data_IF_439606786371
#
_entry.id   IF_439606786371
#
_cell.length_a   1.000
_cell.length_b   1.000
_cell.length_c   1.000
_cell.angle_alpha   90.00
_cell.angle_beta   90.00
_cell.angle_gamma   90.00
#
_symmetry.space_group_name_H-M   'P 1'
#
loop_
_entity.id
_entity.type
_entity.pdbx_description
1 polymer ?
#
# COMPACT_ATOMS: atom_id res chain seq x y z
N UNK A 1 7.13 -23.34 6.95
CA UNK A 1 5.16 -23.84 6.50
C UNK A 1 4.53 -22.14 6.73
N UNK A 2 4.71 -21.92 5.84
CA UNK A 2 3.98 -20.14 5.68
C UNK A 2 2.51 -20.47 5.37
N UNK A 3 1.41 -20.34 6.29
CA UNK A 3 0.42 -19.52 6.21
C UNK A 3 -0.13 -18.31 5.48
N UNK A 4 -0.64 -18.67 4.18
CA UNK A 4 -0.88 -17.53 3.31
C UNK A 4 -2.24 -16.25 3.43
N UNK A 5 -2.51 -15.39 2.51
CA UNK A 5 -3.28 -14.35 2.76
C UNK A 5 -4.40 -14.58 3.31
N UNK A 6 -5.34 -13.50 3.53
CA UNK A 6 -6.52 -13.68 3.59
C UNK A 6 -7.53 -14.75 3.74
N UNK A 7 -7.62 -14.91 2.40
CA UNK A 7 -8.49 -16.15 2.12
C UNK A 7 -8.25 -17.25 2.20
N UNK A 8 -6.96 -17.40 2.71
CA UNK A 8 -6.59 -19.18 3.42
C UNK A 8 -6.74 -19.15 4.52
N UNK A 9 -6.84 -18.72 5.29
CA UNK A 9 -7.30 -18.42 6.76
C UNK A 9 -8.72 -18.61 7.54
N UNK A 10 -9.48 -17.76 6.31
CA UNK A 10 -11.04 -18.03 6.35
C UNK A 10 -11.32 -19.85 5.90
N UNK A 11 -10.92 -20.35 5.24
CA UNK A 11 -11.46 -21.62 4.75
C UNK A 11 -10.85 -22.24 5.16
N UNK A 12 -12.09 -22.77 6.24
CA UNK A 12 -12.30 -24.13 7.05
C UNK A 12 -12.32 -25.58 6.48
N UNK A 13 -12.28 -25.31 4.95
CA UNK A 13 -13.08 -26.44 3.83
C UNK A 13 -11.59 -26.32 2.96
N UNK A 14 -11.32 -27.44 2.90
CA UNK A 14 -9.29 -27.42 2.16
C UNK A 14 -9.75 -27.40 0.70
N UNK A 15 -10.66 -27.22 -0.07
CA UNK A 15 -10.98 -27.43 -1.52
C UNK A 15 -11.49 -26.51 -2.02
N UNK A 16 -12.15 -24.93 -1.89
CA UNK A 16 -12.39 -24.28 -2.51
C UNK A 16 -11.41 -23.60 -3.78
N UNK A 17 -11.01 -23.07 -4.77
CA UNK A 17 -10.37 -21.80 -5.48
C UNK A 17 -10.20 -21.01 -5.08
N UNK A 18 -9.80 -20.02 -4.96
CA UNK A 18 -9.07 -18.58 -5.13
C UNK A 18 -10.42 -17.69 -6.10
N UNK A 19 -10.90 -16.95 -5.11
CA UNK A 19 -11.78 -15.98 -5.61
C UNK A 19 -10.99 -15.05 -6.61
N UNK A 20 -10.15 -14.63 -6.23
CA UNK A 20 -8.75 -13.71 -7.10
C UNK A 20 -8.18 -14.95 -7.92
N UNK A 21 -8.19 -15.11 -9.13
CA UNK A 21 -7.41 -16.00 -9.79
C UNK A 21 -6.65 -15.02 -10.65
N UNK A 22 -6.88 -13.90 -11.08
CA UNK A 22 -6.07 -13.06 -12.25
C UNK A 22 -5.90 -11.56 -11.47
N UNK A 23 -4.73 -11.24 -11.49
CA UNK A 23 -4.58 -10.11 -10.68
C UNK A 23 -4.69 -8.96 -11.64
N UNK A 24 -5.11 -9.26 -12.49
CA UNK A 24 -5.80 -8.04 -13.69
C UNK A 24 -7.30 -7.74 -13.30
N UNK A 25 -7.73 -8.35 -12.64
CA UNK A 25 -9.16 -7.93 -12.42
C UNK A 25 -9.23 -6.71 -11.54
N UNK A 26 -7.62 -6.58 -10.80
CA UNK A 26 -7.91 -5.57 -9.73
C UNK A 26 -7.06 -4.14 -10.46
N UNK A 27 -6.96 -4.43 -11.58
CA UNK A 27 -6.42 -3.19 -12.46
C UNK A 27 -7.94 -2.38 -12.98
N UNK A 28 -8.81 -3.44 -13.39
CA UNK A 28 -10.10 -2.89 -14.27
C UNK A 28 -10.99 -2.59 -13.12
N UNK A 29 -11.60 -3.48 -12.01
CA UNK A 29 -12.18 -2.87 -10.96
C UNK A 29 -12.11 -3.75 -9.68
N UNK A 30 -10.99 -2.47 -9.00
CA UNK A 30 -10.39 -3.12 -7.85
C UNK A 30 -11.61 -3.04 -6.41
N UNK A 31 -12.43 -2.29 -6.68
CA UNK A 31 -12.97 -2.22 -5.88
C UNK A 31 -14.37 -3.22 -5.54
N UNK A 32 -14.82 -3.07 -7.01
CA UNK A 32 -15.73 -4.30 -7.26
C UNK A 32 -15.45 -5.65 -6.95
N UNK A 33 -14.01 -6.04 -7.02
CA UNK A 33 -13.51 -7.59 -6.58
C UNK A 33 -13.17 -7.87 -5.26
N UNK A 34 -12.52 -6.31 -4.21
CA UNK A 34 -12.58 -6.38 -3.25
C UNK A 34 -13.82 -6.47 -2.74
N UNK A 35 -14.93 -5.92 -2.79
CA UNK A 35 -16.26 -6.52 -2.13
C UNK A 35 -16.72 -7.78 -2.45
N UNK A 36 -16.39 -8.11 -3.93
CA UNK A 36 -16.94 -9.53 -4.10
C UNK A 36 -16.48 -10.43 -3.16
N UNK A 37 -15.29 -10.94 -2.90
CA UNK A 37 -14.51 -11.80 -1.76
C UNK A 37 -14.75 -11.17 -0.38
N UNK A 38 -15.30 -10.14 -0.35
CA UNK A 38 -15.43 -9.98 1.09
C UNK A 38 -16.92 -9.86 1.36
N UNK A 39 -17.79 -10.29 0.52
CA UNK A 39 -18.93 -10.59 0.50
C UNK A 39 -19.22 -11.91 1.06
N UNK A 40 -18.53 -12.76 0.34
CA UNK A 40 -18.47 -14.18 0.59
C UNK A 40 -17.38 -14.41 1.95
N UNK A 41 -16.37 -13.83 2.35
CA UNK A 41 -15.75 -13.90 3.61
C UNK A 41 -16.34 -12.68 4.61
N UNK A 42 -18.08 -12.67 4.95
CA UNK A 42 -17.88 -12.11 5.87
C UNK A 42 -17.40 -11.81 7.30
N UNK A 43 -17.03 -12.23 7.95
CA UNK A 43 -16.06 -12.66 9.10
C UNK A 43 -14.87 -11.74 8.86
N UNK A 44 -14.48 -11.29 7.81
CA UNK A 44 -12.80 -10.45 7.64
C UNK A 44 -13.37 -9.34 8.06
N UNK A 45 -14.89 -8.79 8.12
CA UNK A 45 -15.16 -7.19 8.52
C UNK A 45 -15.16 -6.90 9.84
N UNK A 46 -15.45 -8.30 10.72
CA UNK A 46 -15.81 -8.00 11.92
C UNK A 46 -14.70 -8.62 13.03
N UNK A 47 -13.28 -9.46 12.05
CA UNK A 47 -12.34 -9.75 12.56
C UNK A 47 -11.22 -8.86 12.19
N UNK A 48 -10.62 -8.31 13.51
CA UNK A 48 -9.07 -7.95 13.51
C UNK A 48 -8.21 -8.60 13.07
N UNK A 49 -7.78 -8.56 12.58
CA UNK A 49 -6.10 -8.94 11.66
C UNK A 49 -5.27 -9.53 13.01
N UNK A 50 -4.68 -10.91 12.81
CA UNK A 50 -4.01 -11.50 13.54
C UNK A 50 -2.89 -11.58 13.50
N UNK A 51 -1.99 -11.64 14.45
CA UNK A 51 -0.43 -11.76 14.84
C UNK A 51 0.10 -11.96 14.10
N UNK A 52 -0.14 -13.03 13.27
CA UNK A 52 0.66 -13.57 12.17
C UNK A 52 0.35 -12.67 10.73
N UNK A 53 -0.67 -12.21 10.67
CA UNK A 53 -1.01 -11.99 9.21
C UNK A 53 -0.25 -10.54 9.29
N UNK A 54 -0.44 -9.52 10.61
CA UNK A 54 0.45 -8.39 10.38
C UNK A 54 1.38 -8.33 10.59
N UNK A 55 2.60 -9.53 10.91
CA UNK A 55 3.66 -9.79 10.44
C UNK A 55 4.07 -10.27 9.13
N UNK A 56 3.20 -11.13 8.45
CA UNK A 56 3.37 -11.32 7.20
C UNK A 56 3.01 -10.04 6.41
N UNK A 57 2.20 -9.27 6.41
CA UNK A 57 1.63 -7.66 5.75
C UNK A 57 2.89 -6.91 6.07
N UNK A 58 3.75 -6.92 7.20
CA UNK A 58 4.82 -5.89 7.25
C UNK A 58 6.09 -6.71 6.11
N UNK A 59 6.48 -8.09 6.03
CA UNK A 59 6.85 -8.71 5.40
C UNK A 59 6.76 -8.55 3.51
N UNK A 60 5.59 -7.81 3.20
CA UNK A 60 5.15 -7.52 2.13
C UNK A 60 5.39 -6.57 2.17
N UNK A 61 5.72 -5.62 2.98
CA UNK A 61 5.46 -4.09 2.52
C UNK A 61 7.24 -3.73 2.74
N UNK A 62 8.21 -5.18 3.13
CA UNK A 62 9.25 -4.96 3.34
C UNK A 62 10.03 -5.63 1.46
N UNK A 63 9.28 -6.03 0.84
CA UNK A 63 9.98 -7.00 -0.38
C UNK A 63 10.81 -5.99 -1.33
N UNK A 64 11.70 -6.59 -1.59
CA UNK A 64 12.67 -5.72 -2.35
C UNK A 64 12.78 -5.40 -4.15
N UNK A 65 11.59 -6.36 -4.73
CA UNK A 65 11.37 -6.16 -5.73
C UNK A 65 10.11 -5.15 -6.07
N UNK A 66 9.68 -5.05 -4.84
CA UNK A 66 8.41 -3.74 -4.92
C UNK A 66 8.78 -2.02 -4.73
N UNK A 67 8.03 -1.32 -5.16
CA UNK A 67 8.08 0.08 -4.85
C UNK A 67 7.77 0.29 -3.42
N UNK A 68 8.72 0.52 -2.52
CA UNK A 68 8.34 1.36 -0.97
C UNK A 68 6.99 1.66 -0.94
N UNK A 69 6.26 0.96 0.27
CA UNK A 69 4.58 1.43 0.17
C UNK A 69 4.78 2.85 0.60
N UNK A 70 3.50 3.48 0.22
CA UNK A 70 3.48 5.16 -0.10
C UNK A 70 2.99 5.32 1.56
N UNK A 71 3.04 4.59 2.73
CA UNK A 71 2.24 4.74 4.05
C UNK A 71 3.80 4.42 4.93
N UNK A 72 3.34 4.85 6.66
CA UNK A 72 4.43 3.81 7.43
C UNK A 72 3.25 2.83 8.22
N UNK A 73 3.52 1.68 7.95
CA UNK A 73 2.91 0.31 9.10
C UNK A 73 2.85 0.32 10.35
N UNK A 74 4.42 0.65 10.39
CA UNK A 74 4.38 0.44 11.92
C UNK A 74 5.71 1.40 12.26
N UNK A 75 5.96 1.90 13.87
CA UNK A 75 6.56 2.74 14.06
C UNK A 75 8.00 2.37 15.22
N UNK A 76 8.44 1.68 14.64
CA UNK A 76 9.79 0.83 15.35
C UNK A 76 11.11 1.28 14.99
N UNK A 77 12.20 0.52 14.93
CA UNK A 77 13.82 0.73 14.27
C UNK A 77 14.14 0.53 13.17
N UNK A 78 12.49 0.03 12.51
CA UNK A 78 12.59 0.16 10.96
C UNK A 78 12.13 1.62 10.39
N UNK A 79 11.56 2.69 11.03
CA UNK A 79 10.90 3.65 10.93
C UNK A 79 10.95 4.59 9.64
N UNK A 80 13.06 4.72 9.75
CA UNK A 80 13.56 5.61 9.20
C UNK A 80 13.32 5.51 7.18
N UNK A 81 13.22 4.06 7.27
CA UNK A 81 13.48 3.50 5.80
C UNK A 81 12.16 3.58 4.93
N UNK A 82 11.01 3.60 6.46
CA UNK A 82 9.83 3.67 5.91
C UNK A 82 8.80 4.98 5.67
N UNK A 83 9.62 6.37 6.28
CA UNK A 83 9.56 7.49 6.31
C UNK A 83 10.06 8.56 5.30
N UNK A 84 11.52 7.99 4.92
CA UNK A 84 12.53 8.99 3.57
C UNK A 84 12.84 8.03 2.43
N UNK A 85 12.29 6.49 2.40
CA UNK A 85 12.70 5.64 0.91
C UNK A 85 11.68 6.57 0.18
N UNK A 86 11.62 6.59 -1.41
CA UNK A 86 11.67 6.90 -2.44
C UNK A 86 10.17 8.42 -2.26
N UNK A 87 10.65 9.36 -1.80
CA UNK A 87 10.03 10.39 -1.62
C UNK A 87 9.76 11.42 -2.57
N UNK A 88 10.38 11.53 -3.82
CA UNK A 88 10.37 12.55 -4.30
C UNK A 88 9.05 12.25 -5.97
N UNK A 89 9.27 11.10 -6.47
CA UNK A 89 8.02 11.23 -7.79
C UNK A 89 6.63 11.55 -6.94
N UNK A 90 6.60 11.87 -5.65
CA UNK A 90 4.79 12.32 -5.28
C UNK A 90 5.52 13.89 -5.66
N UNK A 91 6.44 14.49 -6.01
CA UNK A 91 6.19 15.89 -6.35
C UNK A 91 5.86 16.10 -7.48
N UNK A 92 6.43 15.18 -8.75
CA UNK A 92 5.85 14.65 -9.81
C UNK A 92 4.41 14.54 -10.27
N UNK A 93 3.91 13.70 -9.00
CA UNK A 93 2.25 13.36 -9.19
C UNK A 93 1.66 13.40 -8.12
N UNK A 94 1.18 14.50 -8.28
CA UNK A 94 0.28 14.96 -7.11
C UNK A 94 -0.92 14.45 -6.79
N UNK A 95 -1.54 13.38 -8.54
CA UNK A 95 -2.58 12.77 -8.26
C UNK A 95 -2.83 11.72 -7.03
N UNK A 96 -1.58 11.15 -6.75
CA UNK A 96 -1.56 9.99 -6.39
C UNK A 96 -0.90 10.43 -4.74
N UNK A 97 -1.04 11.71 -4.00
CA UNK A 97 -0.83 12.36 -3.08
C UNK A 97 -2.26 12.56 -2.45
N UNK A 98 -2.52 12.00 -1.25
CA UNK A 98 -3.49 12.11 -0.49
C UNK A 98 -4.31 13.91 -0.60
N UNK A 99 -5.52 14.24 -0.98
CA UNK A 99 -6.06 15.05 -1.00
C UNK A 99 -4.78 16.28 -2.20
N UNK A 100 -4.17 15.71 -2.64
CA UNK A 100 -3.35 16.08 -4.18
C UNK A 100 -2.72 17.19 -3.31
N UNK A 101 -2.13 17.53 -1.88
CA UNK A 101 -1.63 18.40 -1.05
C UNK A 101 -0.25 18.97 -1.40
N UNK A 102 0.46 19.69 -2.08
CA UNK A 102 1.75 20.01 -2.23
C UNK A 102 2.37 19.67 -0.96
N UNK A 103 1.86 20.38 0.15
CA UNK A 103 2.58 20.20 1.71
C UNK A 103 2.74 18.98 2.19
N UNK A 104 2.44 18.01 1.20
CA UNK A 104 2.71 17.03 1.67
C UNK A 104 4.10 16.15 1.09
N UNK A 105 4.30 16.73 0.04
CA UNK A 105 5.51 16.04 -0.73
C UNK A 105 6.91 16.90 -0.71
N UNK A 106 7.86 16.14 -0.54
CA UNK A 106 9.47 16.33 -0.52
C UNK A 106 9.60 17.34 -2.07
N UNK A 107 9.70 17.86 -2.13
CA UNK A 107 10.64 19.37 -3.47
C UNK A 107 11.82 19.41 -3.05
N UNK A 108 12.84 19.27 -3.72
CA UNK A 108 14.50 19.70 -4.09
C UNK A 108 14.45 21.06 -4.59
N UNK A 109 14.38 22.23 -4.09
CA UNK A 109 14.99 23.48 -4.68
C UNK A 109 15.72 24.08 -3.58
N UNK A 110 16.82 24.60 -4.92
CA UNK A 110 17.76 25.55 -4.03
C UNK A 110 17.59 27.03 -3.64
N UNK A 111 18.36 26.96 -2.20
CA UNK A 111 17.99 28.19 -1.60
C UNK A 111 17.87 29.29 -1.95
N UNK A 112 18.94 29.20 -3.13
CA UNK A 112 20.06 30.90 -3.71
C UNK A 112 19.04 31.19 -5.36
N UNK A 113 18.81 29.83 -5.56
CA UNK A 113 17.91 29.31 -7.01
C UNK A 113 16.78 30.16 -7.38
N UNK A 114 16.05 30.08 -6.22
CA UNK A 114 14.07 30.11 -5.95
C UNK A 114 14.07 31.53 -6.45
N UNK A 115 15.10 32.38 -6.12
CA UNK A 115 14.65 33.84 -6.32
C UNK A 115 14.57 33.90 -8.06
N UNK A 116 15.16 33.16 -8.40
CA UNK A 116 15.21 33.52 -9.49
C UNK A 116 14.04 32.84 -10.57
N UNK A 117 13.53 31.77 -9.87
CA UNK A 117 12.71 31.20 -10.90
C UNK A 117 10.68 32.10 -10.42
N UNK A 118 10.42 33.06 -11.26
CA UNK A 118 9.46 34.06 -11.08
C UNK A 118 8.43 33.33 -11.76
N UNK A 119 8.37 32.67 -12.82
CA UNK A 119 7.83 32.43 -14.02
C UNK A 119 7.01 30.92 -13.74
N UNK A 120 5.59 30.92 -13.92
CA UNK A 120 5.15 29.22 -14.47
C UNK A 120 4.58 29.08 -15.18
N UNK A 121 4.62 28.18 -16.30
CA UNK A 121 3.81 27.70 -16.90
C UNK A 121 2.48 27.88 -16.95
#
# INVERSE_FOLDING_TARGET
>A
MLDGPVQQKSCLRFLEASLLVDYTDLEKESQDTVDNILKVYRSADEQTINGEDNQYFLQLCQRSVQKPVPFIPVLDQSFEPWFKKETLWQSEDLEAVIDQDIGRTCIIQGPVAVKFAKVAD
#
